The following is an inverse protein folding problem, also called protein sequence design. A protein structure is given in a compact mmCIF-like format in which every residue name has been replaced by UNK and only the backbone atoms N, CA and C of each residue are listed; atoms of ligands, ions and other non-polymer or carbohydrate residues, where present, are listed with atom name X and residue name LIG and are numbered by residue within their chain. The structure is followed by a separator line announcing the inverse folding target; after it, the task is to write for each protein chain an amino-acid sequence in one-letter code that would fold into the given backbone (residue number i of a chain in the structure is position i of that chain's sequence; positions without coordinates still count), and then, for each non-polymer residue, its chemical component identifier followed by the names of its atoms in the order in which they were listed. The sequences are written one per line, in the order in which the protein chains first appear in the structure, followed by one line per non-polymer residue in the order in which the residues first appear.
data_IF_981313643898
#
_entry.id   IF_981313643898
#
_cell.length_a   1.000
_cell.length_b   1.000
_cell.length_c   1.000
_cell.angle_alpha   90.00
_cell.angle_beta   90.00
_cell.angle_gamma   90.00
#
_symmetry.space_group_name_H-M   'P 1'
#
loop_
_entity.id
_entity.type
_entity.pdbx_description
1 polymer ?
#
# COMPACT_ATOMS: atom_id res chain seq x y z
N UNK A 1 9.64 14.14 -12.02
CA UNK A 1 9.16 13.40 -12.55
C UNK A 1 8.13 15.42 -12.75
N UNK A 2 8.38 16.06 -12.02
CA UNK A 2 7.43 17.89 -11.84
C UNK A 2 8.20 18.08 -13.36
N UNK A 3 9.76 18.13 -13.06
CA UNK A 3 10.57 18.79 -14.53
C UNK A 3 10.36 18.02 -15.64
N UNK A 4 9.92 16.34 -15.95
CA UNK A 4 9.85 16.12 -16.76
C UNK A 4 8.02 16.34 -17.22
N UNK A 5 7.47 16.28 -16.97
CA UNK A 5 5.84 16.92 -17.21
C UNK A 5 6.02 18.67 -17.75
N UNK A 6 7.44 19.42 -17.09
CA UNK A 6 7.41 20.47 -17.83
C UNK A 6 8.26 20.63 -19.40
N UNK A 7 9.20 19.69 -19.10
CA UNK A 7 9.84 19.70 -20.68
C UNK A 7 8.88 18.59 -21.53
N UNK A 8 8.02 17.59 -20.93
CA UNK A 8 7.02 17.21 -22.08
C UNK A 8 5.96 17.26 -21.13
N UNK A 9 4.80 17.71 -21.82
CA UNK A 9 3.31 17.67 -21.13
C UNK A 9 2.68 16.59 -21.60
N UNK A 10 2.73 15.27 -21.47
CA UNK A 10 2.28 13.93 -21.82
C UNK A 10 1.17 13.29 -20.23
N UNK A 11 0.40 12.33 -20.96
CA UNK A 11 -0.94 11.55 -19.64
C UNK A 11 0.58 10.92 -19.21
N UNK A 12 1.66 10.75 -19.38
CA UNK A 12 2.43 9.70 -18.27
C UNK A 12 3.34 10.26 -17.56
N UNK A 13 3.93 11.10 -18.13
CA UNK A 13 4.20 12.61 -17.11
C UNK A 13 3.14 13.01 -15.90
N UNK A 14 2.13 13.32 -16.75
CA UNK A 14 0.69 13.63 -15.43
C UNK A 14 0.58 12.67 -14.51
N UNK A 15 0.28 11.55 -14.70
CA UNK A 15 0.17 10.17 -14.28
C UNK A 15 1.10 9.93 -13.39
N UNK A 16 2.44 10.14 -13.89
CA UNK A 16 4.14 9.43 -12.46
C UNK A 16 3.56 10.67 -12.08
N UNK A 17 3.37 12.09 -12.10
CA UNK A 17 3.13 13.27 -11.37
C UNK A 17 2.36 13.25 -9.62
N UNK A 18 1.09 12.86 -10.60
CA UNK A 18 -0.34 12.34 -9.18
C UNK A 18 0.43 11.33 -8.90
N UNK A 19 1.10 10.06 -9.13
CA UNK A 19 1.15 9.22 -8.02
C UNK A 19 2.24 9.43 -6.96
N UNK A 20 3.03 10.58 -7.25
CA UNK A 20 3.96 10.78 -6.23
C UNK A 20 3.51 11.72 -5.14
N UNK A 21 2.85 12.91 -5.99
CA UNK A 21 1.89 13.44 -5.52
C UNK A 21 0.89 13.03 -4.11
N UNK A 22 0.30 11.63 -4.49
CA UNK A 22 -0.66 11.26 -3.58
C UNK A 22 -0.02 10.14 -2.83
N UNK A 23 1.49 10.36 -3.01
CA UNK A 23 2.16 9.36 -1.42
C UNK A 23 3.21 10.84 -0.89
N UNK A 24 3.37 11.57 -1.73
CA UNK A 24 4.49 12.60 -1.19
C UNK A 24 4.07 13.10 0.04
N UNK A 25 4.99 13.66 1.10
CA UNK A 25 4.68 14.98 2.18
C UNK A 25 5.29 15.61 1.76
N UNK A 26 4.35 17.22 2.11
CA UNK A 26 4.19 18.64 1.55
C UNK A 26 5.08 19.41 2.60
N UNK A 27 5.27 20.63 2.66
CA UNK A 27 5.49 21.78 3.41
C UNK A 27 4.77 22.39 2.90
N UNK A 28 3.44 23.00 4.30
CA UNK A 28 2.46 24.06 4.26
C UNK A 28 2.48 25.13 5.03
N UNK A 29 2.85 26.30 4.83
CA UNK A 29 2.90 27.25 5.38
C UNK A 29 1.70 27.59 6.36
N UNK A 30 2.10 27.54 7.74
CA UNK A 30 0.91 27.73 8.26
C UNK A 30 0.88 28.66 9.62
N UNK A 31 -0.18 29.40 10.31
CA UNK A 31 -0.17 29.78 11.75
C UNK A 31 -0.66 29.34 12.43
N UNK A 32 -0.08 28.39 13.69
CA UNK A 32 -0.32 27.92 14.74
C UNK A 32 -0.34 28.25 15.59
N UNK A 33 -2.05 28.75 16.19
CA UNK A 33 -2.33 29.80 17.56
C UNK A 33 -2.39 28.47 18.87
N UNK A 34 -1.40 28.46 19.61
CA UNK A 34 -1.43 27.37 20.49
C UNK A 34 -2.53 28.54 21.76
N UNK A 35 -3.35 27.64 22.79
CA UNK A 35 -3.73 28.66 23.63
C UNK A 35 -3.07 28.65 24.74
N UNK A 36 -3.22 28.90 25.69
CA UNK A 36 -2.22 29.46 27.42
C UNK A 36 -1.80 28.07 27.95
N UNK A 37 -2.04 26.80 27.34
CA UNK A 37 -1.43 26.06 27.91
C UNK A 37 -0.50 25.35 26.97
N UNK A 38 0.38 26.43 26.44
CA UNK A 38 1.33 25.57 25.74
C UNK A 38 1.97 24.15 25.64
N UNK A 39 1.44 22.72 25.08
CA UNK A 39 2.12 21.57 25.74
C UNK A 39 3.90 21.49 25.32
N UNK A 40 4.38 21.44 26.81
CA UNK A 40 5.81 20.72 26.31
C UNK A 40 5.75 19.77 24.90
N UNK A 41 7.52 20.18 24.53
CA UNK A 41 8.06 18.48 23.82
C UNK A 41 7.99 17.33 24.49
N UNK A 42 8.16 16.07 24.09
CA UNK A 42 8.23 15.34 24.48
C UNK A 42 9.63 14.51 24.52
N UNK A 43 10.16 13.54 24.86
CA UNK A 43 11.34 13.27 24.97
C UNK A 43 12.59 13.20 23.76
N UNK A 44 11.57 13.21 22.54
CA UNK A 44 11.62 13.58 21.23
C UNK A 44 11.50 14.83 20.58
N UNK A 45 11.62 15.86 21.13
CA UNK A 45 10.90 17.02 20.33
C UNK A 45 9.62 17.26 19.85
N UNK A 46 8.96 16.17 19.97
CA UNK A 46 7.45 16.04 19.74
C UNK A 46 6.65 16.92 20.66
N UNK A 47 5.83 17.81 20.17
CA UNK A 47 4.28 18.60 20.35
C UNK A 47 3.26 17.98 19.95
N UNK A 48 2.33 17.19 20.99
CA UNK A 48 1.22 16.92 20.78
C UNK A 48 0.49 18.33 21.16
N UNK A 49 0.11 19.26 19.76
CA UNK A 49 -1.54 19.74 19.31
C UNK A 49 -2.56 19.62 20.61
N UNK A 50 -3.05 20.76 21.38
CA UNK A 50 -3.76 20.65 22.06
C UNK A 50 -5.43 20.80 21.24
N UNK A 51 -6.35 19.61 21.44
CA UNK A 51 -7.47 20.01 20.44
C UNK A 51 -8.22 21.23 19.83
N UNK A 52 -8.06 22.13 20.79
CA UNK A 52 -8.70 23.68 20.56
C UNK A 52 -7.42 24.70 19.88
N UNK A 53 -6.18 24.13 19.50
CA UNK A 53 -5.32 24.51 18.69
C UNK A 53 -5.78 24.74 17.42
N UNK A 54 -5.67 26.53 17.24
CA UNK A 54 -6.06 26.91 15.50
C UNK A 54 -5.35 27.01 14.72
N UNK A 55 -5.57 26.58 13.67
CA UNK A 55 -4.44 26.24 12.79
C UNK A 55 -4.54 26.90 11.36
N UNK A 56 -4.01 27.97 10.81
CA UNK A 56 -4.48 28.54 9.59
C UNK A 56 -3.30 28.56 8.78
N UNK A 57 -3.92 27.89 7.54
CA UNK A 57 -3.02 27.81 6.17
C UNK A 57 -2.97 28.64 5.84
N UNK A 58 -1.52 29.11 5.38
CA UNK A 58 -1.17 30.27 3.99
C UNK A 58 -2.37 30.12 2.48
N UNK A 59 -2.82 30.85 2.29
CA UNK A 59 -3.25 30.59 1.05
C UNK A 59 -3.06 31.48 -0.32
N UNK A 60 -2.76 30.82 -1.28
CA UNK A 60 -2.77 31.53 -2.66
C UNK A 60 -3.77 32.56 -3.23
N UNK A 61 -3.67 33.71 -3.82
CA UNK A 61 -4.73 33.97 -4.29
C UNK A 61 -4.83 33.67 -6.01
N UNK A 62 -5.38 33.49 -7.16
CA UNK A 62 -5.03 33.02 -8.00
C UNK A 62 -5.70 34.37 -9.33
N UNK A 63 -5.03 34.63 -10.00
CA UNK A 63 -5.46 36.19 -10.69
C UNK A 63 -6.92 36.14 -11.22
N UNK A 64 -8.01 34.95 -10.76
CA UNK A 64 -9.27 35.00 -10.97
C UNK A 64 -9.94 35.32 -9.77
N UNK A 65 -9.43 35.50 -8.78
CA UNK A 65 -10.08 35.29 -7.10
C UNK A 65 -9.82 33.93 -6.27
N UNK A 66 -9.50 33.29 -7.03
CA UNK A 66 -9.70 31.87 -6.45
C UNK A 66 -8.88 31.36 -5.26
N UNK A 67 -9.13 31.10 -4.65
CA UNK A 67 -7.89 30.66 -2.99
C UNK A 67 -7.57 29.48 -2.97
N UNK A 68 -6.40 28.78 -3.22
CA UNK A 68 -5.48 27.45 -2.69
C UNK A 68 -4.73 27.49 -1.74
N UNK A 69 -4.79 26.33 -0.96
CA UNK A 69 -3.47 25.72 -0.37
C UNK A 69 -2.47 25.69 -1.13
N UNK A 70 -1.32 26.06 -0.29
CA UNK A 70 0.09 25.81 -1.11
C UNK A 70 0.74 24.71 -0.43
N UNK A 71 1.33 24.08 -1.15
CA UNK A 71 1.87 22.83 -1.18
C UNK A 71 3.12 22.76 -1.62
N UNK A 72 4.52 22.81 -0.48
CA UNK A 72 5.95 22.44 -1.81
C UNK A 72 7.16 21.37 -0.91
N UNK A 73 7.47 20.95 -2.50
CA UNK A 73 8.28 19.66 -2.62
C UNK A 73 9.48 19.47 -1.22
N UNK A 74 9.68 20.97 -0.91
CA UNK A 74 11.10 20.67 -0.30
C UNK A 74 10.91 22.31 0.74
N UNK A 75 12.61 22.39 1.37
CA UNK A 75 12.80 24.16 1.35
C UNK A 75 12.76 25.03 0.27
N UNK A 76 13.57 24.12 -0.58
CA UNK A 76 14.09 25.30 -2.24
C UNK A 76 12.98 26.31 -2.33
N UNK A 77 12.12 25.15 -2.60
CA UNK A 77 10.60 25.16 -3.11
C UNK A 77 9.87 26.51 -2.61
N UNK A 78 9.95 26.26 -1.13
CA UNK A 78 9.34 26.88 0.26
C UNK A 78 9.89 29.00 0.17
N UNK A 79 11.11 28.90 -0.15
CA UNK A 79 12.05 29.57 -0.16
C UNK A 79 11.73 30.65 -1.41
N UNK A 80 11.43 30.24 -2.29
CA UNK A 80 10.95 31.22 -3.33
C UNK A 80 9.76 32.25 -2.96
N UNK A 81 8.98 31.70 -2.28
CA UNK A 81 8.25 32.50 -2.22
C UNK A 81 8.42 33.46 -0.98
N UNK A 82 9.11 34.25 -1.57
CA UNK A 82 9.71 36.18 -1.30
C UNK A 82 8.33 37.03 0.32
N UNK A 83 7.25 36.86 -0.18
CA UNK A 83 6.18 36.99 0.53
C UNK A 83 5.88 36.07 1.48
N UNK A 84 5.93 35.35 1.94
CA UNK A 84 5.49 33.71 2.34
C UNK A 84 5.03 34.78 4.19
N UNK A 85 3.64 34.35 4.40
CA UNK A 85 3.33 34.88 5.74
C UNK A 85 4.49 34.18 6.97
N UNK A 86 4.77 35.08 8.30
CA UNK A 86 5.19 35.02 9.24
C UNK A 86 4.28 33.33 9.60
N UNK A 87 5.13 32.56 9.93
CA UNK A 87 4.44 31.59 10.41
C UNK A 87 5.31 29.80 10.73
N UNK A 88 4.49 28.94 11.30
CA UNK A 88 5.42 27.26 11.26
C UNK A 88 4.81 26.97 9.87
N UNK A 89 5.63 25.80 9.66
CA UNK A 89 5.67 24.73 8.41
C UNK A 89 5.34 23.52 9.12
N UNK A 90 3.92 22.98 8.31
CA UNK A 90 3.61 21.69 8.74
C UNK A 90 3.91 20.66 7.48
N UNK A 91 3.90 19.70 8.44
CA UNK A 91 4.21 18.46 6.68
C UNK A 91 2.52 17.67 6.82
N UNK A 92 2.20 18.11 5.58
CA UNK A 92 1.36 17.54 5.01
C UNK A 92 0.63 16.93 3.67
N UNK A 93 0.43 15.45 4.12
CA UNK A 93 -0.30 14.42 2.81
C UNK A 93 -1.26 15.19 1.87
N UNK A 94 -1.20 14.52 0.75
CA UNK A 94 -2.29 14.25 -0.26
C UNK A 94 -3.58 13.96 0.91
N UNK A 95 -4.22 13.47 1.59
CA UNK A 95 -5.16 12.94 2.54
C UNK A 95 -5.42 14.14 3.53
N UNK A 96 -4.83 15.02 3.59
CA UNK A 96 -4.58 16.15 4.46
C UNK A 96 -5.40 17.29 3.76
N UNK A 97 -4.59 17.76 2.30
CA UNK A 97 -5.31 18.15 1.87
C UNK A 97 -7.38 18.16 1.00
N UNK A 98 -7.20 16.55 1.22
CA UNK A 98 -8.41 16.24 0.34
C UNK A 98 -9.06 16.54 2.00
N UNK A 99 -8.97 15.93 2.69
CA UNK A 99 -9.71 16.66 4.23
C UNK A 99 -10.55 17.61 4.26
N UNK A 100 -9.08 18.66 3.99
CA UNK A 100 -9.15 20.29 4.10
C UNK A 100 -10.13 20.93 3.60
N UNK A 101 -10.11 20.27 1.83
CA UNK A 101 -10.83 20.78 0.50
C UNK A 101 -12.48 19.50 0.96
N UNK A 102 -12.73 19.19 1.61
CA UNK A 102 -14.11 18.36 1.67
C UNK A 102 -15.37 19.41 2.46
N UNK A 103 -15.69 19.73 1.68
CA UNK A 103 -16.78 20.75 2.54
C UNK A 103 -16.51 22.52 2.50
N UNK A 104 -15.45 22.86 1.86
CA UNK A 104 -14.43 24.15 1.98
C UNK A 104 -14.80 24.59 0.78
N UNK A 105 -16.21 25.43 0.48
CA UNK A 105 -16.71 26.25 -0.64
C UNK A 105 -15.43 27.15 -0.94
N UNK A 106 -14.52 28.07 0.12
CA UNK A 106 -14.15 28.85 -0.13
C UNK A 106 -12.39 28.76 -0.36
N UNK A 107 -11.96 27.63 -0.74
CA UNK A 107 -10.67 26.98 -1.36
C UNK A 107 -10.75 26.06 -2.34
N UNK A 108 -10.97 26.71 -3.57
CA UNK A 108 -10.63 26.07 -4.75
C UNK A 108 -9.69 24.85 -5.06
N UNK A 109 -8.78 24.44 -4.03
CA UNK A 109 -7.97 23.18 -4.39
C UNK A 109 -6.71 23.47 -3.76
N UNK A 110 -5.38 22.97 -3.96
CA UNK A 110 -4.44 23.01 -3.70
C UNK A 110 -3.24 23.45 -4.64
N UNK A 111 -2.42 24.01 -4.34
CA UNK A 111 -1.04 24.31 -5.74
C UNK A 111 0.20 23.34 -4.95
N UNK A 112 0.79 23.17 -6.11
CA UNK A 112 2.34 22.36 -5.80
C UNK A 112 3.24 23.68 -6.48
N UNK A 113 4.27 23.28 -5.64
CA UNK A 113 5.05 24.38 -6.25
C UNK A 113 5.10 25.70 -6.93
N UNK A 114 4.34 26.81 -5.97
CA UNK A 114 3.13 27.66 -7.12
C UNK A 114 4.11 28.90 -7.77
N UNK A 115 5.64 28.93 -7.24
CA UNK A 115 6.29 29.66 -8.17
C UNK A 115 7.30 29.42 -8.85
N UNK A 116 7.27 27.41 -9.23
CA UNK A 116 8.25 26.98 -10.62
C UNK A 116 7.24 26.49 -10.63
N UNK A 117 6.57 25.20 -10.74
CA UNK A 117 5.76 23.96 -11.61
C UNK A 117 4.47 24.40 -11.51
N UNK A 118 3.85 25.30 -10.47
CA UNK A 118 3.14 25.45 -10.32
C UNK A 118 1.31 24.86 -10.66
N UNK A 119 1.53 23.38 -10.54
CA UNK A 119 0.76 22.31 -10.52
C UNK A 119 -0.60 22.85 -9.52
N UNK A 120 -1.86 22.78 -10.50
CA UNK A 120 -2.77 23.18 -9.50
C UNK A 120 -3.68 21.91 -10.07
N UNK A 121 -4.19 21.59 -8.40
CA UNK A 121 -5.48 20.57 -8.18
C UNK A 121 -6.47 21.13 -7.96
N UNK A 122 -7.43 21.25 -8.68
CA UNK A 122 -9.09 21.58 -8.08
C UNK A 122 -9.76 20.74 -6.81
N UNK A 123 -10.82 20.96 -6.53
CA UNK A 123 -11.32 20.31 -5.41
C UNK A 123 -12.13 18.75 -5.89
N UNK A 124 -12.30 19.31 -7.43
CA UNK A 124 -12.72 18.04 -8.02
C UNK A 124 -12.14 16.81 -8.35
N UNK A 125 -10.72 17.42 -8.93
CA UNK A 125 -9.96 16.40 -9.40
C UNK A 125 -9.30 15.87 -7.81
N UNK A 126 -8.78 16.41 -6.66
CA UNK A 126 -8.84 16.02 -5.44
C UNK A 126 -9.62 14.66 -4.90
N UNK A 127 -10.69 15.15 -5.04
CA UNK A 127 -11.92 14.15 -4.98
C UNK A 127 -11.99 12.80 -5.63
N UNK A 128 -12.21 13.42 -7.04
CA UNK A 128 -12.06 12.33 -8.13
C UNK A 128 -10.26 11.45 -7.52
N UNK A 129 -9.60 11.69 -7.48
CA UNK A 129 -8.20 11.32 -7.40
C UNK A 129 -8.22 10.31 -6.28
N UNK A 130 -9.15 10.83 -4.63
CA UNK A 130 -9.32 9.95 -3.56
C UNK A 130 -10.24 8.86 -3.80
N UNK A 131 -11.48 9.17 -4.68
CA UNK A 131 -11.96 8.09 -4.94
C UNK A 131 -11.56 6.91 -5.71
N UNK A 132 -10.70 6.89 -6.98
CA UNK A 132 -10.10 6.41 -7.78
C UNK A 132 -9.49 5.41 -6.40
N UNK A 133 -8.53 6.16 -5.91
CA UNK A 133 -7.64 5.32 -5.02
C UNK A 133 -8.38 4.45 -3.92
N UNK A 134 -9.11 4.90 -3.37
CA UNK A 134 -9.76 3.97 -2.42
C UNK A 134 -10.36 2.71 -3.24
N UNK A 135 -10.92 3.22 -4.14
CA UNK A 135 -11.58 2.37 -5.17
C UNK A 135 -10.58 1.53 -5.31
N UNK A 136 -9.24 1.22 -5.54
CA UNK A 136 -8.28 0.96 -6.29
C UNK A 136 -7.57 -0.22 -4.98
N UNK A 137 -7.67 -0.01 -3.98
CA UNK A 137 -7.35 -0.29 -2.20
C UNK A 137 -8.81 -1.27 -1.92
N UNK A 138 -10.02 -0.96 -2.12
CA UNK A 138 -10.91 -1.95 -1.63
C UNK A 138 -10.76 -2.65 -2.50
N UNK A 139 -10.23 -2.81 -3.93
CA UNK A 139 -10.09 -4.07 -4.74
C UNK A 139 -9.25 -4.89 -4.19
N UNK A 140 -7.97 -4.87 -3.79
CA UNK A 140 -6.80 -4.60 -3.57
C UNK A 140 -6.72 -5.83 -2.53
N UNK A 141 -7.97 -5.27 -1.34
CA UNK A 141 -8.43 -5.64 0.29
C UNK A 141 -9.01 -6.93 -0.44
N UNK A 142 -10.14 -6.65 -1.62
CA UNK A 142 -10.92 -8.15 -1.70
C UNK A 142 -10.13 -9.12 -2.43
N UNK A 143 -9.44 -8.94 -2.89
CA UNK A 143 -9.01 -9.82 -4.40
C UNK A 143 -7.59 -10.69 -2.84
N UNK A 144 -6.97 -9.69 -1.84
CA UNK A 144 -6.15 -10.40 -0.65
C UNK A 144 -7.25 -11.29 0.09
N UNK A 145 -8.09 -11.17 0.36
CA UNK A 145 -9.24 -11.74 1.37
C UNK A 145 -9.42 -12.69 0.64
N UNK A 146 -10.29 -12.71 -0.75
CA UNK A 146 -10.36 -13.75 -1.71
C UNK A 146 -9.10 -14.84 -1.55
N UNK A 147 -8.10 -14.58 -1.95
CA UNK A 147 -6.45 -14.86 -1.92
C UNK A 147 -7.04 -16.00 -0.37
N UNK A 148 -6.79 -15.08 0.34
CA UNK A 148 -6.71 -15.52 1.83
C UNK A 148 -7.48 -16.97 2.33
N UNK A 149 -8.54 -16.59 1.78
CA UNK A 149 -10.13 -17.43 1.76
C UNK A 149 -10.00 -18.48 1.05
N UNK A 150 -9.61 -18.61 -0.10
CA UNK A 150 -9.05 -19.91 -0.87
C UNK A 150 -7.71 -20.48 0.16
N UNK A 151 -6.53 -19.65 0.40
CA UNK A 151 -5.32 -20.35 0.63
C UNK A 151 -6.29 -21.04 2.43
N UNK A 152 -7.19 -20.37 3.30
CA UNK A 152 -8.09 -20.60 4.21
C UNK A 152 -9.52 -22.01 4.29
N UNK A 153 -9.41 -22.77 2.73
CA UNK A 153 -10.13 -23.66 2.64
C UNK A 153 -9.94 -24.72 3.50
N UNK A 154 -10.23 -24.05 4.97
CA UNK A 154 -10.25 -24.98 5.69
C UNK A 154 -11.31 -26.33 5.64
N UNK A 155 -10.76 -27.40 5.83
CA UNK A 155 -11.49 -28.26 5.73
C UNK A 155 -12.34 -28.42 6.98
N UNK A 156 -13.71 -28.37 6.34
CA UNK A 156 -15.10 -28.11 7.48
C UNK A 156 -15.36 -29.74 8.17
N UNK A 157 -15.77 -30.43 9.43
CA UNK A 157 -16.48 -30.95 9.61
C UNK A 157 -17.24 -31.42 8.62
N UNK A 158 -16.98 -32.25 7.83
CA UNK A 158 -18.65 -33.43 6.79
C UNK A 158 -17.99 -33.00 5.49
N UNK A 159 -17.06 -31.92 4.94
CA UNK A 159 -16.37 -32.38 3.39
C UNK A 159 -15.39 -33.95 3.30
N UNK A 160 -15.63 -34.10 2.55
CA UNK A 160 -15.35 -35.50 0.77
C UNK A 160 -13.81 -34.72 0.78
N UNK A 161 -13.14 -35.08 1.07
CA UNK A 161 -11.84 -34.78 0.65
C UNK A 161 -10.97 -36.27 0.23
N UNK A 162 -10.46 -36.20 -0.87
CA UNK A 162 -9.51 -37.15 -1.84
C UNK A 162 -8.42 -36.51 -1.99
N UNK A 163 -7.09 -37.29 -1.77
CA UNK A 163 -6.23 -37.09 -2.13
C UNK A 163 -5.84 -38.14 -3.17
N UNK A 164 -5.07 -37.47 -4.17
CA UNK A 164 -4.45 -38.26 -5.14
C UNK A 164 -3.29 -37.43 -6.05
N UNK A 165 -2.54 -38.78 -6.46
CA UNK A 165 -1.26 -38.15 -6.82
C UNK A 165 -1.39 -37.55 -8.06
N UNK A 166 -0.48 -36.35 -8.55
CA UNK A 166 -0.40 -35.98 -9.72
C UNK A 166 0.04 -37.09 -10.74
N UNK A 167 -0.97 -36.97 -11.99
CA UNK A 167 -0.78 -37.57 -13.25
C UNK A 167 0.89 -37.19 -13.79
N UNK A 168 1.04 -36.14 -13.47
CA UNK A 168 2.13 -35.17 -14.13
C UNK A 168 2.88 -34.43 -12.68
N UNK A 169 4.16 -34.58 -12.65
CA UNK A 169 4.50 -33.72 -11.48
C UNK A 169 4.85 -32.32 -12.14
N UNK A 170 4.71 -31.01 -11.46
CA UNK A 170 5.39 -29.57 -12.75
C UNK A 170 6.43 -29.82 -12.28
N UNK A 171 7.87 -29.95 -12.83
CA UNK A 171 8.99 -29.19 -12.86
C UNK A 171 9.50 -28.68 -11.75
N UNK A 172 8.20 -27.15 -12.33
CA UNK A 172 9.06 -25.90 -11.75
C UNK A 172 8.60 -25.70 -10.83
N UNK A 173 7.37 -26.37 -9.91
CA UNK A 173 7.15 -26.84 -9.03
C UNK A 173 7.99 -27.38 -8.03
N UNK A 174 7.88 -28.57 -8.32
CA UNK A 174 8.84 -29.47 -7.78
C UNK A 174 10.59 -29.20 -7.66
N UNK A 175 10.81 -28.78 -8.81
CA UNK A 175 12.48 -28.38 -8.36
C UNK A 175 13.21 -27.31 -7.32
N UNK A 176 12.27 -26.29 -7.35
CA UNK A 176 12.44 -25.24 -6.37
C UNK A 176 12.02 -25.87 -4.86
N UNK A 177 11.37 -26.59 -4.83
CA UNK A 177 10.80 -27.41 -3.53
C UNK A 177 11.81 -28.45 -3.00
N UNK A 178 12.02 -29.36 -4.05
CA UNK A 178 13.36 -30.29 -3.76
C UNK A 178 14.73 -29.42 -3.07
N UNK A 179 15.15 -28.55 -3.83
CA UNK A 179 16.84 -27.63 -3.63
C UNK A 179 16.79 -26.70 -2.32
N UNK A 180 15.36 -26.47 -2.29
CA UNK A 180 15.11 -25.54 -0.50
C UNK A 180 15.35 -26.65 0.62
N UNK A 181 14.40 -27.67 0.20
CA UNK A 181 13.99 -28.37 1.55
C UNK A 181 14.88 -29.65 1.48
N UNK A 182 15.88 -29.39 0.53
CA UNK A 182 17.44 -30.51 0.89
C UNK A 182 18.70 -29.63 1.62
N UNK A 183 18.03 -27.92 2.60
CA UNK A 183 19.16 -27.44 3.11
C UNK A 183 18.31 -27.61 4.40
N UNK A 184 17.24 -28.50 4.84
CA UNK A 184 17.00 -28.66 6.13
C UNK A 184 17.25 -30.28 6.38
N UNK A 185 18.15 -30.89 6.68
CA UNK A 185 18.47 -31.92 7.44
C UNK A 185 17.37 -32.76 8.27
N UNK A 186 16.71 -31.90 8.90
CA UNK A 186 15.30 -32.73 9.56
C UNK A 186 14.18 -33.18 8.87
N UNK A 187 14.07 -33.12 7.17
CA UNK A 187 13.13 -33.61 6.43
C UNK A 187 13.59 -34.66 5.93
N UNK A 188 12.94 -35.91 6.34
CA UNK A 188 13.26 -37.37 5.68
C UNK A 188 12.90 -37.51 4.47
N UNK A 189 11.58 -37.28 4.29
CA UNK A 189 11.05 -37.24 2.90
C UNK A 189 9.74 -36.13 2.79
N UNK A 190 9.37 -35.36 1.46
CA UNK A 190 8.76 -34.53 1.23
C UNK A 190 7.79 -35.58 -0.46
N UNK A 191 6.30 -35.52 -0.07
CA UNK A 191 5.20 -35.95 -0.96
C UNK A 191 4.60 -34.78 -1.27
N UNK A 192 4.19 -34.98 -2.91
CA UNK A 192 3.59 -33.64 -3.23
C UNK A 192 1.88 -34.52 -3.76
N UNK A 193 1.10 -34.09 -3.53
CA UNK A 193 -0.23 -34.50 -3.69
C UNK A 193 -1.20 -33.59 -4.37
N UNK A 194 -2.40 -34.05 -4.52
CA UNK A 194 -3.26 -33.61 -4.93
C UNK A 194 -4.42 -33.76 -4.02
N UNK A 195 -4.64 -32.83 -3.14
CA UNK A 195 -6.20 -32.92 -2.62
C UNK A 195 -7.23 -32.39 -3.36
N UNK A 196 -8.18 -33.07 -3.31
CA UNK A 196 -9.88 -32.73 -4.04
C UNK A 196 -10.90 -32.02 -2.89
N UNK A 197 -11.22 -31.36 -2.66
CA UNK A 197 -12.29 -30.97 -1.85
C UNK A 197 -13.63 -31.40 -2.23
N UNK A 198 -14.62 -32.05 -1.83
CA UNK A 198 -16.17 -31.96 -2.69
C UNK A 198 -15.90 -32.59 -3.78
N UNK A 199 -15.23 -32.69 -4.55
CA UNK A 199 -14.70 -32.96 -5.87
C UNK A 199 -14.84 -31.81 -6.70
N UNK A 200 -14.32 -30.73 -6.18
CA UNK A 200 -14.51 -29.12 -6.89
C UNK A 200 -13.07 -28.58 -6.82
N UNK A 201 -13.04 -28.78 -5.34
CA UNK A 201 -11.30 -27.60 -4.93
C UNK A 201 -10.52 -28.24 -5.19
N UNK A 202 -9.70 -27.94 -6.42
CA UNK A 202 -8.37 -29.07 -6.01
C UNK A 202 -7.10 -27.53 -6.08
N UNK A 203 -6.43 -28.46 -5.02
CA UNK A 203 -4.97 -27.95 -4.51
C UNK A 203 -3.84 -28.90 -4.73
N UNK A 204 -2.95 -28.18 -4.52
CA UNK A 204 -1.31 -29.10 -3.88
C UNK A 204 -1.34 -29.41 -2.39
N UNK A 205 -1.27 -30.66 -2.11
CA UNK A 205 -0.89 -30.91 -0.99
C UNK A 205 0.74 -31.53 -0.81
N UNK A 206 1.30 -30.62 -0.21
CA UNK A 206 3.01 -30.99 0.24
C UNK A 206 2.40 -31.58 1.55
N UNK A 207 3.47 -32.42 1.77
CA UNK A 207 3.32 -33.44 2.81
C UNK A 207 5.17 -33.82 3.59
N UNK A 208 5.22 -33.37 4.47
CA UNK A 208 7.27 -33.46 5.07
C UNK A 208 6.78 -34.43 5.94
N UNK A 209 7.89 -34.98 5.92
CA UNK A 209 8.36 -35.91 6.68
C UNK A 209 9.10 -35.81 7.64
N UNK A 210 8.48 -34.46 8.65
CA UNK A 210 9.98 -33.55 9.38
C UNK A 210 8.91 -33.18 10.49
N UNK A 211 9.78 -32.79 11.85
CA UNK A 211 8.72 -32.09 13.05
C UNK A 211 8.57 -31.18 12.42
N UNK A 212 7.53 -30.31 13.28
CA UNK A 212 6.98 -29.05 12.77
C UNK A 212 7.41 -27.94 12.83
N UNK A 213 7.90 -27.44 11.98
CA UNK A 213 8.53 -25.86 12.11
C UNK A 213 8.40 -25.01 11.23
N UNK A 214 7.60 -23.29 11.92
CA UNK A 214 6.97 -23.10 11.09
C UNK A 214 7.92 -22.32 10.11
N UNK A 215 9.38 -22.12 10.14
CA UNK A 215 10.61 -21.66 9.32
C UNK A 215 10.66 -22.48 8.11
N UNK A 216 10.68 -23.63 8.07
CA UNK A 216 10.63 -24.59 7.10
C UNK A 216 9.23 -24.58 6.43
N UNK A 217 8.29 -24.22 6.94
CA UNK A 217 6.77 -24.54 6.00
C UNK A 217 6.93 -23.12 5.42
N UNK A 218 7.46 -22.04 6.02
CA UNK A 218 7.53 -20.73 5.03
C UNK A 218 8.50 -20.29 3.90
N UNK A 219 10.07 -21.21 3.78
CA UNK A 219 10.60 -21.26 2.86
C UNK A 219 10.08 -22.41 1.86
N UNK A 220 9.78 -23.20 2.16
CA UNK A 220 8.39 -24.32 1.02
C UNK A 220 7.73 -23.75 0.55
N UNK A 221 6.69 -22.51 1.40
CA UNK A 221 6.10 -21.60 0.38
C UNK A 221 6.62 -20.64 -0.34
N UNK A 222 7.91 -19.94 0.12
CA UNK A 222 8.56 -19.17 -0.16
C UNK A 222 9.31 -19.67 -1.42
N UNK A 223 9.51 -21.00 -1.62
CA UNK A 223 10.39 -21.84 -3.06
C UNK A 223 9.36 -21.79 -3.60
N UNK A 224 7.95 -22.36 -3.45
CA UNK A 224 6.72 -22.70 -4.61
C UNK A 224 6.10 -21.42 -5.43
N UNK A 225 6.25 -19.83 -4.72
CA UNK A 225 5.65 -19.01 -4.99
C UNK A 225 5.60 -18.33 -5.93
N UNK A 226 7.13 -18.50 -7.00
CA UNK A 226 6.93 -17.98 -8.35
C UNK A 226 5.96 -18.89 -9.33
N UNK A 227 6.14 -20.25 -8.72
CA UNK A 227 5.20 -21.05 -9.63
C UNK A 227 3.54 -20.56 -9.54
N UNK A 228 3.32 -20.81 -8.52
CA UNK A 228 1.86 -20.83 -7.96
C UNK A 228 0.98 -19.27 -8.24
N UNK A 229 1.94 -18.24 -8.43
CA UNK A 229 1.81 -16.60 -9.03
C UNK A 229 1.54 -17.16 -10.65
N UNK A 230 2.72 -17.88 -11.08
CA UNK A 230 2.41 -17.82 -12.51
C UNK A 230 1.07 -19.18 -13.09
N UNK A 231 0.50 -19.95 -12.30
CA UNK A 231 0.02 -21.33 -12.91
C UNK A 231 -1.14 -20.93 -13.28
N UNK A 232 -1.56 -21.04 -14.56
CA UNK A 232 -3.05 -20.76 -15.25
C UNK A 232 -4.01 -21.05 -14.67
N UNK A 233 -3.91 -22.67 -13.55
CA UNK A 233 -4.53 -23.58 -12.71
C UNK A 233 -5.06 -22.88 -11.53
N UNK A 234 -4.49 -21.82 -11.26
CA UNK A 234 -4.67 -21.38 -10.12
C UNK A 234 -4.67 -21.91 -8.62
N UNK A 235 -4.50 -23.41 -8.91
CA UNK A 235 -3.70 -24.42 -7.63
C UNK A 235 -3.00 -23.29 -6.90
N UNK A 236 -3.62 -23.76 -5.24
CA UNK A 236 -2.72 -23.40 -3.91
C UNK A 236 -2.05 -24.46 -3.74
N UNK A 237 -1.10 -23.89 -2.84
CA UNK A 237 -0.28 -25.13 -1.99
C UNK A 237 -0.63 -25.18 -0.57
N UNK A 238 -1.67 -26.09 0.27
CA UNK A 238 -1.03 -26.40 1.02
C UNK A 238 -0.29 -27.79 1.72
N UNK A 239 0.73 -27.48 2.94
CA UNK A 239 1.80 -27.72 3.77
C UNK A 239 1.65 -28.61 4.92
N UNK A 240 1.56 -29.48 5.43
CA UNK A 240 1.49 -30.54 6.15
C UNK A 240 2.40 -31.31 6.81
N UNK A 241 2.69 -31.81 7.89
CA UNK A 241 3.80 -32.81 8.35
C UNK A 241 2.52 -34.74 7.98
N UNK A 242 3.76 -35.81 7.94
CA UNK A 242 3.57 -36.68 8.58
C UNK A 242 3.15 -36.69 10.25
N UNK A 243 2.49 -37.31 10.05
CA UNK A 243 1.90 -37.45 11.52
C UNK A 243 2.07 -38.93 11.20
N UNK A 244 2.60 -39.93 10.85
CA UNK A 244 3.29 -41.28 10.88
C UNK A 244 3.78 -41.32 12.66
N UNK A 245 3.52 -41.87 13.41
CA UNK A 245 3.83 -42.82 14.57
C UNK A 245 4.95 -43.18 14.53
#
# INVERSE_FOLDING_TARGET
AAAALREENNPQNFNAVINLMMRGVFLAPAKIEIGENAPKPDENGRIQLPKDTKVTFALLKSGDGKSFFTAFTDAEELDKWQNKPAGQVMLLRFDDYARMLNGNDHVAGFVLNPFTDNLRFNSDMVASLLKQRNAMLEKIKQTAAQQAAQRNAQIKPGDKVTIVEPSVYPDELVNPLCAELEKYPMVGAAYLQIMVINGATKSYLLVLDAPKDDALFKAAGDAARPFLVSNEKKMNLNITISTSP
#
